data_IF_371559426830
#
_entry.id   IF_371559426830
#
_cell.length_a   1.000
_cell.length_b   1.000
_cell.length_c   1.000
_cell.angle_alpha   90.00
_cell.angle_beta   90.00
_cell.angle_gamma   90.00
#
_symmetry.space_group_name_H-M   'P 1'
#
loop_
_entity.id
_entity.type
_entity.pdbx_description
1 polymer ?
#
# COMPACT_ATOMS: atom_id res chain seq x y z
N UNK A 1 -26.55 0.80 -36.68
CA UNK A 1 -27.51 -0.35 -35.51
C UNK A 1 -26.74 -0.05 -33.98
N UNK A 2 -27.34 0.74 -33.19
CA UNK A 2 -26.89 1.59 -31.87
C UNK A 2 -27.16 0.17 -31.43
N UNK A 3 -26.23 -0.83 -30.54
CA UNK A 3 -26.86 -1.21 -29.38
C UNK A 3 -26.23 -0.80 -27.82
N UNK A 4 -27.19 -0.19 -27.04
CA UNK A 4 -27.52 0.27 -26.09
C UNK A 4 -26.96 -1.18 -25.08
N UNK A 5 -26.57 -0.99 -24.68
CA UNK A 5 -26.09 -1.94 -23.25
C UNK A 5 -26.61 -0.97 -21.96
N UNK A 6 -27.57 -1.15 -21.41
CA UNK A 6 -28.14 -0.52 -20.55
C UNK A 6 -27.47 -1.12 -18.80
N UNK A 7 -26.62 -0.67 -18.10
CA UNK A 7 -26.14 -1.22 -17.20
C UNK A 7 -27.56 -1.12 -15.80
N UNK A 8 -27.91 -1.72 -15.55
CA UNK A 8 -28.60 -1.54 -13.95
C UNK A 8 -27.91 -1.66 -12.58
N UNK A 9 -27.50 -0.32 -12.73
CA UNK A 9 -27.24 0.43 -11.46
C UNK A 9 -28.30 -0.07 -9.99
N UNK A 10 -27.68 -1.19 -9.39
CA UNK A 10 -28.94 -1.67 -8.11
C UNK A 10 -28.96 -1.03 -7.18
N UNK A 11 -29.25 0.39 -6.75
CA UNK A 11 -28.94 0.92 -5.57
C UNK A 11 -29.94 -0.03 -4.45
N UNK A 12 -29.42 -0.62 -3.89
CA UNK A 12 -29.60 -1.07 -2.82
C UNK A 12 -30.11 0.10 -1.52
N UNK A 13 -30.93 0.40 -1.35
CA UNK A 13 -31.08 1.19 -0.31
C UNK A 13 -31.65 -0.09 1.03
N UNK A 14 -30.51 -0.08 1.63
CA UNK A 14 -30.30 -1.50 3.02
C UNK A 14 -31.00 0.00 4.05
N UNK A 15 -32.13 -0.25 4.21
CA UNK A 15 -33.36 0.25 5.20
C UNK A 15 -33.89 -0.88 6.49
N UNK A 16 -32.33 -0.92 7.45
CA UNK A 16 -32.59 -1.31 8.57
C UNK A 16 -32.95 -0.02 9.45
N UNK A 17 -34.38 -0.45 9.67
CA UNK A 17 -34.55 0.27 10.80
C UNK A 17 -34.56 -0.44 12.01
N UNK A 18 -33.41 0.40 13.14
CA UNK A 18 -33.14 -0.41 14.10
C UNK A 18 -33.52 1.07 15.13
N UNK A 19 -34.47 1.27 15.99
CA UNK A 19 -35.12 2.29 16.69
C UNK A 19 -34.29 1.62 17.52
N UNK A 20 -33.08 2.63 18.04
CA UNK A 20 -31.96 2.73 18.93
C UNK A 20 -31.74 4.34 18.91
N UNK A 21 -31.66 4.85 19.63
CA UNK A 21 -31.28 6.03 20.07
C UNK A 21 -29.72 6.20 19.48
N UNK A 22 -29.19 6.53 18.32
CA UNK A 22 -27.80 6.81 17.75
C UNK A 22 -28.32 7.52 16.31
N UNK A 23 -27.57 8.18 15.58
CA UNK A 23 -28.09 9.45 15.14
C UNK A 23 -28.18 8.34 13.69
N UNK A 24 -29.26 8.35 12.86
CA UNK A 24 -29.58 8.12 11.06
C UNK A 24 -27.99 8.08 10.54
N UNK A 25 -27.64 7.44 10.55
CA UNK A 25 -26.31 7.60 9.16
C UNK A 25 -27.15 7.94 7.90
N UNK A 26 -27.27 9.45 6.99
CA UNK A 26 -28.41 9.86 6.15
C UNK A 26 -27.60 8.75 4.84
N UNK A 27 -28.71 8.00 4.20
CA UNK A 27 -29.17 8.11 3.20
C UNK A 27 -28.41 7.87 1.62
N UNK A 28 -26.61 7.82 2.13
CA UNK A 28 -26.37 8.70 0.78
C UNK A 28 -24.95 7.45 0.35
N UNK A 29 -24.64 6.54 0.93
CA UNK A 29 -23.81 5.17 0.20
C UNK A 29 -24.06 4.57 -0.46
N UNK A 30 -24.04 4.52 -1.93
CA UNK A 30 -23.90 3.50 -2.44
C UNK A 30 -23.14 2.39 -2.70
N UNK A 31 -24.55 1.01 -2.39
CA UNK A 31 -23.19 -0.02 -2.39
C UNK A 31 -22.74 -0.29 -3.59
N UNK A 32 -21.46 -1.17 -3.57
CA UNK A 32 -20.64 -1.09 -4.88
C UNK A 32 -19.74 -2.39 -4.99
N UNK A 33 -19.18 -2.57 -5.75
CA UNK A 33 -17.61 -3.62 -5.51
C UNK A 33 -16.90 -1.83 -6.02
N UNK A 34 -15.21 -2.62 -5.43
CA UNK A 34 -14.08 -1.83 -5.80
C UNK A 34 -14.20 -1.67 -7.35
N UNK A 35 -13.71 -2.47 -8.13
CA UNK A 35 -14.30 -2.89 -9.67
C UNK A 35 -15.17 -1.82 -10.55
N UNK A 36 -16.75 -1.57 -9.60
CA UNK A 36 -17.35 -0.61 -10.14
C UNK A 36 -17.30 0.86 -9.47
N UNK A 37 -17.06 1.30 -8.62
CA UNK A 37 -16.38 2.19 -8.02
C UNK A 37 -15.25 2.92 -8.51
N UNK A 38 -13.63 2.24 -8.57
CA UNK A 38 -12.96 2.54 -9.41
C UNK A 38 -13.00 3.11 -10.98
N UNK A 39 -13.62 2.17 -11.65
CA UNK A 39 -13.68 1.99 -13.30
C UNK A 39 -15.22 2.11 -13.97
N UNK A 40 -16.25 2.08 -12.35
CA UNK A 40 -17.47 2.24 -13.57
C UNK A 40 -17.91 3.44 -13.71
N UNK A 41 -19.07 4.22 -14.29
CA UNK A 41 -19.86 5.29 -14.95
C UNK A 41 -19.96 6.30 -14.11
N UNK A 42 -20.09 5.99 -12.72
CA UNK A 42 -19.82 6.97 -11.65
C UNK A 42 -18.73 7.67 -11.46
N UNK A 43 -18.42 8.55 -11.87
CA UNK A 43 -17.44 9.77 -12.23
C UNK A 43 -16.97 10.54 -11.19
N UNK A 44 -18.24 11.44 -10.49
CA UNK A 44 -18.15 12.54 -9.27
C UNK A 44 -16.86 12.44 -8.41
N UNK A 45 -16.02 13.57 -8.35
CA UNK A 45 -15.60 13.52 -7.25
C UNK A 45 -16.39 13.70 -5.79
N UNK A 46 -16.20 12.76 -4.67
CA UNK A 46 -16.76 12.75 -3.33
C UNK A 46 -17.65 11.81 -3.56
N UNK A 47 -18.41 11.42 -4.26
CA UNK A 47 -19.20 10.04 -4.44
C UNK A 47 -19.26 9.51 -3.32
N UNK A 48 -20.18 8.65 -2.60
CA UNK A 48 -20.07 8.02 -1.68
C UNK A 48 -20.48 6.66 -2.03
N UNK A 49 -19.52 6.01 -1.36
CA UNK A 49 -19.76 4.21 -1.79
C UNK A 49 -19.42 3.44 -0.31
N UNK A 50 -20.92 2.35 -0.45
CA UNK A 50 -20.33 1.36 0.52
C UNK A 50 -19.92 0.10 -0.18
N UNK A 51 -18.55 -0.18 0.70
CA UNK A 51 -18.18 -1.86 0.19
C UNK A 51 -18.00 -2.65 0.98
N UNK A 52 -18.83 -3.39 0.99
CA UNK A 52 -19.42 -4.66 1.61
C UNK A 52 -18.00 -5.67 1.69
N UNK A 53 -17.39 -5.89 3.15
CA UNK A 53 -16.33 -6.93 3.20
C UNK A 53 -15.29 -6.48 2.80
N UNK A 54 -14.66 -5.30 1.96
CA UNK A 54 -13.22 -5.57 1.09
C UNK A 54 -12.00 -5.91 2.18
N UNK A 55 -11.36 -6.76 0.58
CA UNK A 55 -10.00 -7.17 1.17
C UNK A 55 -8.72 -6.31 1.83
N UNK A 56 -8.66 -6.21 3.21
CA UNK A 56 -7.56 -4.98 3.30
C UNK A 56 -6.34 -6.14 3.28
N UNK A 57 -5.75 -5.68 2.18
CA UNK A 57 -4.23 -6.52 1.87
C UNK A 57 -2.85 -6.30 2.76
N UNK A 58 -3.05 -4.90 2.86
CA UNK A 58 -2.19 -4.12 3.96
C UNK A 58 -2.39 -2.53 4.14
N UNK A 59 -1.84 -2.42 5.45
CA UNK A 59 -2.40 -1.26 6.17
C UNK A 59 -1.17 -0.23 7.02
N UNK A 60 -1.44 0.67 6.85
CA UNK A 60 -0.21 1.13 8.04
C UNK A 60 -0.80 2.97 8.22
N UNK A 61 -0.57 3.59 9.69
CA UNK A 61 -1.07 4.63 10.28
C UNK A 61 -2.35 4.72 9.56
N UNK A 62 -2.41 5.79 8.55
CA UNK A 62 -3.70 6.61 7.77
C UNK A 62 -4.17 6.13 6.29
N UNK A 63 -3.42 4.79 6.10
CA UNK A 63 -3.40 4.28 4.82
C UNK A 63 -3.96 2.77 4.64
N UNK A 64 -4.59 2.18 3.79
CA UNK A 64 -4.97 0.59 3.61
C UNK A 64 -4.82 0.45 2.25
N UNK A 65 -4.03 -0.66 1.57
CA UNK A 65 -4.48 -1.11 0.80
C UNK A 65 -5.59 -1.94 0.30
N UNK A 66 -7.00 -2.03 -0.43
CA UNK A 66 -7.67 -2.83 -0.56
C UNK A 66 -7.69 -3.63 -1.91
N UNK A 67 -8.24 -5.03 -2.18
CA UNK A 67 -8.16 -5.73 -2.76
C UNK A 67 -9.17 -6.08 -3.69
N UNK A 68 -10.03 -6.39 -4.99
CA UNK A 68 -11.07 -6.92 -5.21
C UNK A 68 -10.13 -7.63 -6.76
N UNK A 69 -9.92 -8.50 -6.63
CA UNK A 69 -9.30 -9.43 -7.72
C UNK A 69 -7.97 -8.82 -8.43
N UNK A 70 -7.92 -8.44 -9.65
CA UNK A 70 -6.57 -7.77 -10.16
C UNK A 70 -6.88 -5.61 -9.76
N UNK A 71 -7.53 -5.58 -9.08
CA UNK A 71 -7.69 -4.26 -8.57
C UNK A 71 -7.47 -3.92 -7.65
N UNK A 72 -6.23 -2.86 -6.79
CA UNK A 72 -5.68 -2.43 -5.89
C UNK A 72 -5.81 -0.92 -5.83
N UNK A 73 -6.39 -0.10 -4.57
CA UNK A 73 -6.66 1.12 -4.29
C UNK A 73 -6.41 1.51 -3.27
N UNK A 74 -6.09 2.43 -2.88
CA UNK A 74 -5.75 3.19 -1.99
C UNK A 74 -7.09 3.41 -0.82
N UNK A 75 -7.44 3.50 0.14
CA UNK A 75 -8.25 3.16 1.49
C UNK A 75 -7.18 4.64 2.40
N UNK A 76 -7.48 6.03 2.74
CA UNK A 76 -7.08 6.71 3.47
C UNK A 76 -8.11 7.39 4.65
N UNK A 77 -7.88 7.12 5.62
CA UNK A 77 -8.46 7.97 6.75
C UNK A 77 -7.72 7.90 8.41
N UNK A 78 -7.96 9.12 8.96
CA UNK A 78 -7.39 8.80 10.14
C UNK A 78 -7.20 7.43 11.38
N UNK A 79 -5.75 6.91 11.47
CA UNK A 79 -5.58 5.78 12.19
C UNK A 79 -6.40 4.73 11.70
N UNK A 80 -7.30 4.65 10.22
CA UNK A 80 -7.49 3.40 9.45
C UNK A 80 -7.16 1.95 10.03
N UNK A 81 -5.27 1.90 9.74
CA UNK A 81 -4.44 0.64 10.20
C UNK A 81 -5.49 0.31 11.40
N UNK A 82 -5.14 1.06 12.49
CA UNK A 82 -5.39 0.57 13.78
C UNK A 82 -6.95 -0.16 13.79
N UNK A 83 -8.19 0.72 13.37
CA UNK A 83 -9.04 0.74 13.48
C UNK A 83 -9.91 -0.57 12.35
N UNK A 84 -8.75 -0.86 11.38
CA UNK A 84 -9.63 -1.99 10.65
C UNK A 84 -8.49 -3.34 11.51
N UNK A 85 -7.77 -2.85 12.09
CA UNK A 85 -6.93 -4.19 12.79
C UNK A 85 -7.80 -4.24 13.74
N UNK A 86 -8.49 -3.60 14.75
CA UNK A 86 -9.69 -3.90 15.56
C UNK A 86 -11.05 -5.13 14.87
N UNK A 87 -10.70 -4.72 13.09
CA UNK A 87 -12.03 -5.64 12.75
C UNK A 87 -11.73 -6.88 12.26
N UNK A 88 -9.97 -7.48 12.39
CA UNK A 88 -9.86 -8.34 11.94
C UNK A 88 -10.74 -9.82 12.05
N UNK A 89 -11.10 -10.70 10.92
CA UNK A 89 -11.74 -11.67 11.39
C UNK A 89 -13.45 -11.58 11.09
N UNK A 90 -13.76 -10.40 11.41
CA UNK A 90 -15.13 -9.69 11.27
C UNK A 90 -15.84 -9.42 9.78
N UNK A 91 -17.22 -9.39 9.61
CA UNK A 91 -17.32 -9.20 8.52
C UNK A 91 -17.69 -7.26 9.03
N UNK A 92 -17.25 -6.51 7.82
CA UNK A 92 -17.77 -5.18 8.03
C UNK A 92 -18.24 -4.30 6.94
N UNK A 93 -18.23 -3.32 6.79
CA UNK A 93 -18.99 -2.68 5.62
C UNK A 93 -17.97 -1.07 5.99
N UNK A 94 -16.96 -0.85 4.94
CA UNK A 94 -16.51 0.69 4.72
C UNK A 94 -17.75 1.46 3.50
N UNK A 95 -18.06 2.72 4.39
CA UNK A 95 -18.20 4.03 3.86
C UNK A 95 -17.22 5.02 3.56
N UNK A 96 -17.04 5.33 2.47
CA UNK A 96 -16.04 6.48 1.98
C UNK A 96 -16.01 7.22 0.59
N UNK A 97 -15.43 8.03 0.64
CA UNK A 97 -15.88 8.92 -0.76
C UNK A 97 -14.93 8.50 -1.36
N UNK A 98 -14.85 8.69 -2.82
CA UNK A 98 -14.00 9.02 -3.66
C UNK A 98 -13.94 10.25 -4.20
N UNK A 99 -12.09 10.27 -4.36
CA UNK A 99 -11.06 11.32 -4.55
C UNK A 99 -10.38 10.32 -6.25
N UNK A 100 -9.93 11.67 -6.84
CA UNK A 100 -8.81 11.44 -7.81
C UNK A 100 -7.32 12.21 -7.75
N UNK A 101 -7.09 12.76 -6.43
CA UNK A 101 -6.03 13.62 -6.82
C UNK A 101 -4.80 12.78 -5.80
N UNK A 102 -3.72 12.08 -6.10
CA UNK A 102 -2.85 12.55 -7.55
C UNK A 102 -3.92 10.85 -8.73
N UNK A 103 -4.68 10.30 -7.68
CA UNK A 103 -5.12 9.01 -8.67
C UNK A 103 -6.20 8.84 -7.58
N UNK A 104 -7.10 7.56 -8.38
CA UNK A 104 -8.26 7.54 -8.01
C UNK A 104 -8.10 6.81 -6.40
N UNK A 105 -8.49 7.67 -5.22
CA UNK A 105 -8.41 6.49 -4.42
C UNK A 105 -9.24 7.29 -3.02
N UNK A 106 -10.03 6.60 -1.72
CA UNK A 106 -11.17 6.46 -0.90
C UNK A 106 -10.94 6.79 -0.05
N UNK A 107 -11.04 8.25 0.75
CA UNK A 107 -11.51 8.28 1.61
C UNK A 107 -12.60 7.44 2.58
N UNK A 108 -11.89 7.14 3.93
CA UNK A 108 -13.24 6.05 4.67
C UNK A 108 -13.71 7.15 5.68
N UNK A 109 -15.05 7.35 5.69
CA UNK A 109 -15.43 8.08 6.35
C UNK A 109 -16.52 7.01 7.95
N UNK A 110 -17.04 6.37 7.46
CA UNK A 110 -17.19 4.86 8.45
C UNK A 110 -16.83 3.33 8.00
N UNK A 111 -16.37 2.70 9.23
CA UNK A 111 -16.52 1.45 9.56
C UNK A 111 -17.70 0.98 9.98
N UNK A 112 -18.66 -0.19 9.69
CA UNK A 112 -19.53 -0.51 10.19
C UNK A 112 -19.43 -2.21 10.24
N UNK A 113 -19.44 -2.42 11.52
CA UNK A 113 -19.24 -4.10 12.12
C UNK A 113 -20.64 -4.48 13.02
N UNK A 114 -21.56 -4.91 12.53
CA UNK A 114 -22.71 -4.87 13.19
C UNK A 114 -23.56 -3.65 13.70
N UNK A 115 -23.65 -4.03 15.22
CA UNK A 115 -24.16 -2.59 15.55
C UNK A 115 -22.92 -1.58 15.69
N UNK A 116 -21.86 -1.43 16.06
CA UNK A 116 -20.38 -0.65 16.25
C UNK A 116 -20.26 0.11 14.50
N UNK A 117 -20.57 1.34 15.01
CA UNK A 117 -20.00 2.50 14.26
C UNK A 117 -18.75 2.78 14.49
N UNK A 118 -17.54 2.99 13.39
CA UNK A 118 -16.37 3.40 13.69
C UNK A 118 -16.15 4.56 12.98
N UNK A 119 -16.35 5.95 13.52
CA UNK A 119 -16.07 6.80 12.89
C UNK A 119 -14.42 7.25 12.03
N UNK A 120 -13.98 7.14 11.16
CA UNK A 120 -12.76 7.04 10.20
C UNK A 120 -12.27 9.30 9.99
N UNK A 121 -12.01 9.51 10.74
CA UNK A 121 -11.48 10.80 10.45
C UNK A 121 -10.74 11.08 9.44
N UNK A 122 -10.95 12.27 8.37
CA UNK A 122 -10.42 12.74 7.26
C UNK A 122 -8.93 13.48 7.55
N UNK A 123 -7.94 12.99 7.05
CA UNK A 123 -7.10 13.10 7.32
C UNK A 123 -5.90 12.99 5.83
N UNK A 124 -5.28 14.32 5.69
CA UNK A 124 -4.60 14.79 4.45
C UNK A 124 -3.23 13.62 4.65
N UNK A 125 -3.25 12.93 3.48
CA UNK A 125 -2.10 11.75 3.61
C UNK A 125 -1.53 12.17 2.07
N UNK A 126 -0.34 11.94 2.11
CA UNK A 126 0.43 11.75 0.86
C UNK A 126 0.62 10.87 -0.08
N UNK A 127 -0.30 10.42 -1.12
CA UNK A 127 -0.49 9.10 -1.71
C UNK A 127 0.59 9.11 -3.01
N UNK A 128 1.75 7.90 -2.96
CA UNK A 128 2.65 7.74 -4.30
C UNK A 128 1.65 7.96 -5.36
N UNK A 129 2.49 8.45 -6.37
CA UNK A 129 2.27 8.19 -7.88
C UNK A 129 1.74 6.68 -8.55
N UNK A 130 0.86 6.40 -9.10
CA UNK A 130 0.64 5.10 -10.11
C UNK A 130 0.07 4.59 -11.09
N UNK A 131 1.00 3.63 -11.60
CA UNK A 131 0.75 3.57 -13.11
C UNK A 131 0.29 2.54 -13.36
N UNK A 132 -0.12 1.94 -14.61
CA UNK A 132 -0.01 0.72 -14.72
C UNK A 132 1.21 0.24 -15.11
N UNK A 133 1.67 -1.26 -14.66
CA UNK A 133 2.88 -1.58 -14.77
C UNK A 133 3.43 -2.12 -16.01
N UNK A 134 2.40 -2.05 -16.82
CA UNK A 134 2.28 -2.84 -18.10
C UNK A 134 2.95 -1.31 -19.15
N UNK A 135 3.21 -0.21 -18.92
CA UNK A 135 2.78 0.89 -19.33
C UNK A 135 4.75 1.76 -18.41
N UNK A 136 5.32 1.29 -17.49
CA UNK A 136 5.85 1.70 -16.90
C UNK A 136 7.73 1.36 -17.27
N UNK A 137 8.18 2.30 -17.71
CA UNK A 137 10.00 2.38 -17.71
C UNK A 137 10.01 2.54 -16.75
N UNK A 138 11.16 1.81 -16.40
CA UNK A 138 11.57 2.17 -14.85
C UNK A 138 13.11 3.42 -15.38
N UNK A 139 13.18 4.74 -14.48
CA UNK A 139 14.13 5.44 -15.21
C UNK A 139 15.71 5.42 -15.67
N UNK A 140 16.05 5.44 -16.37
CA UNK A 140 17.49 4.92 -16.84
C UNK A 140 19.04 5.31 -16.00
N UNK A 141 18.65 5.85 -14.55
CA UNK A 141 19.41 5.89 -13.50
C UNK A 141 19.51 4.84 -12.82
N UNK A 142 18.30 3.88 -12.98
CA UNK A 142 18.26 2.73 -12.21
C UNK A 142 19.10 1.54 -13.17
N UNK A 143 20.10 1.40 -12.29
CA UNK A 143 20.91 0.30 -13.20
C UNK A 143 20.67 -1.06 -12.72
N UNK A 144 21.01 -2.08 -13.37
CA UNK A 144 20.84 -3.11 -13.36
C UNK A 144 22.54 -3.82 -12.82
N UNK A 145 22.67 -4.06 -11.48
CA UNK A 145 23.47 -4.76 -10.95
C UNK A 145 23.62 -6.05 -10.50
N UNK A 146 24.76 -7.17 -10.70
CA UNK A 146 24.51 -8.53 -9.87
C UNK A 146 24.84 -8.38 -9.02
N UNK A 147 23.34 -8.57 -8.22
CA UNK A 147 22.30 -8.49 -7.00
C UNK A 147 22.95 -9.53 -6.19
N UNK A 148 23.14 -11.19 -6.89
CA UNK A 148 24.18 -12.12 -6.00
C UNK A 148 25.01 -12.15 -5.90
N UNK A 149 26.23 -10.88 -6.48
CA UNK A 149 27.89 -11.21 -6.22
C UNK A 149 27.43 -9.92 -4.74
N UNK A 150 26.59 -9.19 -5.11
CA UNK A 150 26.73 -8.42 -3.35
C UNK A 150 27.07 -9.12 -2.25
N UNK A 151 28.00 -8.58 -1.55
CA UNK A 151 27.97 -9.40 0.06
C UNK A 151 27.68 -8.19 0.95
N UNK A 152 27.90 -7.99 2.19
CA UNK A 152 28.13 -7.00 3.37
C UNK A 152 29.60 -6.68 3.28
N UNK A 153 30.33 -7.09 2.58
CA UNK A 153 31.62 -6.38 2.24
C UNK A 153 32.26 -5.14 2.13
N UNK A 154 32.80 -4.13 3.16
CA UNK A 154 32.65 -2.79 2.17
C UNK A 154 33.35 -2.69 0.96
N UNK A 155 34.54 -3.35 0.36
CA UNK A 155 34.64 -3.20 -0.98
C UNK A 155 33.30 -2.86 -2.15
N UNK A 156 32.39 -4.11 -1.87
CA UNK A 156 31.15 -4.42 -2.36
C UNK A 156 30.28 -3.46 -2.61
N UNK A 157 29.99 -3.04 -0.98
CA UNK A 157 29.02 -1.97 -0.71
C UNK A 157 29.42 -0.24 -1.08
N UNK A 158 30.97 -0.44 -1.14
CA UNK A 158 31.39 0.70 -1.76
C UNK A 158 31.27 1.34 -3.12
N UNK A 159 31.16 -0.26 -3.99
CA UNK A 159 31.07 -0.19 -5.33
C UNK A 159 29.66 0.06 -5.75
N UNK A 160 28.51 0.63 -4.89
CA UNK A 160 27.45 0.91 -5.21
C UNK A 160 27.25 1.92 -4.03
N UNK A 161 28.00 2.41 -3.85
CA UNK A 161 27.83 3.92 -2.93
C UNK A 161 26.70 5.07 -4.04
N UNK A 162 26.13 5.60 -3.73
CA UNK A 162 24.95 6.69 -4.39
C UNK A 162 24.22 5.94 -5.87
N UNK A 163 24.07 4.86 -5.58
CA UNK A 163 23.61 3.90 -6.80
C UNK A 163 22.16 4.26 -6.91
N UNK A 164 21.34 4.30 -7.95
CA UNK A 164 20.26 4.11 -8.05
C UNK A 164 20.00 1.95 -8.80
N UNK A 165 19.65 1.05 -8.25
CA UNK A 165 19.67 -0.17 -8.80
C UNK A 165 18.25 -0.81 -8.63
N UNK A 166 17.75 -1.90 -9.63
CA UNK A 166 16.62 -2.74 -9.80
C UNK A 166 17.15 -3.69 -8.91
N UNK A 167 15.80 -4.03 -7.91
CA UNK A 167 15.66 -5.37 -7.18
C UNK A 167 14.73 -5.96 -7.44
N UNK A 168 15.10 -7.38 -8.00
CA UNK A 168 13.87 -8.70 -8.64
C UNK A 168 13.98 -9.52 -7.28
N UNK A 169 13.36 -9.63 -7.06
CA UNK A 169 12.31 -10.92 -6.41
C UNK A 169 13.16 -10.87 -4.83
N UNK A 170 13.52 -10.08 -4.15
CA UNK A 170 13.61 -9.83 -2.88
C UNK A 170 12.90 -9.96 -1.77
N UNK A 171 12.92 -10.68 -0.58
CA UNK A 171 11.57 -10.96 -0.17
C UNK A 171 11.90 -10.18 1.56
N UNK A 172 10.74 -9.81 1.54
CA UNK A 172 10.30 -8.62 2.94
C UNK A 172 10.09 -9.42 4.10
N UNK A 173 10.61 -8.54 5.13
CA UNK A 173 10.64 -8.82 6.00
C UNK A 173 10.61 -7.41 7.28
N UNK A 174 9.76 -7.82 7.98
CA UNK A 174 9.69 -5.79 9.22
C UNK A 174 10.48 -6.56 10.72
N UNK A 175 11.59 -6.05 11.03
CA UNK A 175 12.83 -6.78 11.53
C UNK A 175 13.33 -5.12 12.55
N UNK A 176 13.92 -5.42 13.73
CA UNK A 176 14.02 -4.57 14.30
C UNK A 176 15.99 -4.81 14.06
N UNK A 177 16.54 -3.41 14.15
CA UNK A 177 17.86 -3.30 13.77
C UNK A 177 18.56 -1.75 14.33
N UNK A 178 19.07 -2.82 15.34
CA UNK A 178 19.71 -1.28 16.37
C UNK A 178 18.18 -1.32 17.45
N UNK A 179 18.13 -0.22 17.45
CA UNK A 179 16.57 0.58 18.02
C UNK A 179 15.74 0.82 17.37
N UNK A 180 15.65 0.97 16.23
CA UNK A 180 14.66 0.69 15.22
C UNK A 180 14.14 -0.16 14.58
N UNK A 181 13.12 -0.40 14.25
CA UNK A 181 12.48 -1.19 13.35
C UNK A 181 12.52 -0.78 11.62
N UNK A 182 12.77 -1.60 11.10
CA UNK A 182 12.72 -1.31 9.20
C UNK A 182 12.00 -2.51 9.06
N UNK A 183 11.52 -2.30 7.28
CA UNK A 183 11.66 -3.17 6.46
C UNK A 183 12.86 -3.67 6.15
N UNK A 184 13.05 -4.31 5.63
CA UNK A 184 14.53 -5.41 4.93
C UNK A 184 14.10 -6.21 3.54
N UNK A 185 15.31 -5.56 3.17
CA UNK A 185 14.94 -6.51 1.78
C UNK A 185 15.90 -7.51 1.63
N UNK A 186 15.31 -8.67 2.04
CA UNK A 186 16.21 -9.88 1.98
C UNK A 186 16.88 -10.07 1.00
N UNK A 187 18.08 -10.59 0.68
CA UNK A 187 18.70 -10.93 -1.40
C UNK A 187 19.53 -11.81 -0.56
N UNK A 188 19.90 -13.27 -1.53
CA UNK A 188 20.55 -14.31 -0.99
C UNK A 188 21.44 -13.89 -0.22
N UNK A 189 22.72 -12.66 -0.54
CA UNK A 189 24.07 -13.02 0.20
C UNK A 189 23.90 -11.73 0.77
N UNK A 190 22.86 -10.52 0.92
CA UNK A 190 23.19 -9.36 1.84
C UNK A 190 21.38 -8.61 1.83
N UNK A 191 21.16 -8.29 2.62
CA UNK A 191 19.84 -7.43 2.84
C UNK A 191 20.47 -5.92 3.45
N UNK A 192 19.54 -5.31 2.65
CA UNK A 192 19.04 -4.02 2.67
C UNK A 192 18.19 -3.33 3.80
N UNK A 193 18.05 -2.42 4.25
CA UNK A 193 16.41 -2.05 4.85
C UNK A 193 16.83 -0.89 4.50
N UNK A 194 15.22 -0.89 4.84
CA UNK A 194 14.71 0.79 3.90
C UNK A 194 14.48 1.53 5.10
N UNK A 195 14.72 2.22 4.20
CA UNK A 195 15.30 3.91 5.03
C UNK A 195 14.14 5.01 4.51
N UNK A 196 12.69 4.51 5.02
CA UNK A 196 11.88 5.07 4.37
C UNK A 196 10.18 5.21 5.27
N UNK A 197 9.57 5.79 5.47
CA UNK A 197 8.41 6.12 6.71
C UNK A 197 7.06 7.14 6.10
N UNK A 198 6.73 6.42 4.69
CA UNK A 198 5.19 7.15 4.21
C UNK A 198 4.11 6.13 4.83
N UNK A 199 2.93 6.33 5.21
CA UNK A 199 2.22 5.27 5.58
C UNK A 199 1.72 4.15 4.60
N UNK A 200 1.74 5.30 2.81
CA UNK A 200 1.30 4.23 1.77
C UNK A 200 2.31 2.89 1.56
N UNK A 201 3.55 3.90 1.35
CA UNK A 201 4.26 2.50 1.14
C UNK A 201 4.81 1.26 1.94
N UNK A 202 4.74 1.82 3.39
CA UNK A 202 4.55 0.93 5.02
C UNK A 202 3.15 -0.02 4.49
N UNK A 203 2.20 1.11 4.11
CA UNK A 203 1.01 -0.23 3.73
C UNK A 203 1.22 -1.05 2.51
N UNK A 204 2.07 -1.00 1.32
CA UNK A 204 2.33 -1.55 0.31
C UNK A 204 3.47 -2.68 0.79
N UNK A 205 4.50 -2.33 1.74
CA UNK A 205 5.18 -3.35 2.18
C UNK A 205 4.41 -4.62 2.94
N UNK A 206 3.50 -4.14 3.82
CA UNK A 206 2.65 -5.04 4.55
C UNK A 206 1.79 -5.89 3.54
N UNK A 207 1.70 -5.47 2.75
CA UNK A 207 0.78 -6.16 1.79
C UNK A 207 1.65 -7.29 0.73
N UNK A 208 2.89 -6.70 0.50
CA UNK A 208 3.81 -8.00 -0.29
C UNK A 208 3.82 -8.89 0.74
N UNK A 209 4.76 -8.22 2.08
CA UNK A 209 5.12 -9.63 3.12
C UNK A 209 3.77 -10.43 3.49
N UNK A 210 2.20 -9.84 3.58
CA UNK A 210 1.16 -10.89 3.88
C UNK A 210 0.46 -11.72 2.93
N UNK A 211 0.64 -11.42 1.36
CA UNK A 211 0.33 -12.32 0.13
C UNK A 211 1.65 -13.14 -0.18
N UNK A 212 3.12 -13.39 0.47
CA UNK A 212 3.98 -14.10 0.40
C UNK A 212 4.69 -13.62 -0.65
N UNK A 213 4.59 -12.28 -1.65
CA UNK A 213 5.05 -12.08 -2.12
C UNK A 213 6.58 -11.12 -2.06
N UNK A 214 7.44 -11.12 -3.43
CA UNK A 214 8.53 -10.29 -3.60
C UNK A 214 8.31 -8.89 -3.65
N UNK A 215 9.63 -8.52 -3.23
CA UNK A 215 9.83 -6.61 -3.35
C UNK A 215 10.31 -7.28 -5.30
N UNK A 216 10.04 -6.14 -6.27
CA UNK A 216 10.16 -6.04 -7.23
C UNK A 216 10.24 -4.78 -7.28
N UNK A 217 11.04 -3.69 -7.88
CA UNK A 217 11.37 -2.33 -7.60
C UNK A 217 12.85 -1.59 -8.08
N UNK A 218 12.67 0.04 -7.59
CA UNK A 218 14.13 0.58 -7.60
C UNK A 218 14.76 0.74 -6.30
N UNK A 219 15.48 0.58 -5.93
CA UNK A 219 15.96 1.46 -4.81
C UNK A 219 17.23 2.61 -5.08
N UNK A 220 17.29 3.15 -4.22
CA UNK A 220 18.60 4.20 -4.19
C UNK A 220 19.48 3.65 -2.99
N UNK A 221 20.74 2.98 -3.03
CA UNK A 221 21.61 2.93 -2.05
C UNK A 221 22.06 4.58 -1.26
N UNK A 222 21.65 4.64 -0.03
CA UNK A 222 21.93 5.82 0.57
C UNK A 222 22.71 5.93 2.31
N UNK A 223 23.84 4.82 2.43
CA UNK A 223 24.55 4.72 3.34
C UNK A 223 24.87 3.51 3.74
N UNK A 224 26.37 3.15 3.86
CA UNK A 224 26.95 2.12 4.11
C UNK A 224 26.78 1.79 5.47
N UNK A 225 26.39 0.82 6.53
CA UNK A 225 26.09 0.73 8.03
C UNK A 225 27.23 0.88 8.63
N UNK A 226 28.04 1.64 8.63
CA UNK A 226 29.59 2.15 9.26
C UNK A 226 28.92 2.04 10.60
N UNK A 227 28.24 2.64 11.13
CA UNK A 227 27.96 2.43 12.46
C UNK A 227 27.53 1.16 13.37
N UNK A 228 27.33 0.08 12.07
CA UNK A 228 27.15 -1.18 12.83
C UNK A 228 28.53 -2.43 12.94
N UNK A 229 28.82 -3.18 13.83
CA UNK A 229 30.15 -3.58 14.58
C UNK A 229 30.32 -4.74 13.05
N UNK A 230 31.24 -4.50 12.46
CA UNK A 230 31.43 -6.07 11.54
C UNK A 230 31.31 -7.03 11.76
N UNK A 231 30.77 -7.64 12.47
CA UNK A 231 30.27 -9.07 13.01
C UNK A 231 29.01 -8.54 12.89
N UNK A 232 28.25 -7.89 13.25
CA UNK A 232 27.04 -7.38 13.13
C UNK A 232 26.53 -7.91 11.86
N UNK A 233 27.35 -6.70 10.53
CA UNK A 233 26.70 -6.76 9.18
C UNK A 233 27.18 -8.46 8.57
N UNK A 234 28.47 -9.21 9.13
CA UNK A 234 28.41 -10.50 8.71
C UNK A 234 27.76 -11.18 9.22
N UNK A 235 27.16 -11.20 10.18
CA UNK A 235 26.18 -11.83 11.22
C UNK A 235 24.84 -11.86 10.17
N UNK A 236 24.73 -10.66 9.54
CA UNK A 236 22.80 -10.60 10.12
C UNK A 236 23.16 -9.95 8.38
N UNK A 237 24.33 -10.08 7.53
CA UNK A 237 24.35 -10.09 5.97
C UNK A 237 24.13 -8.57 6.13
N UNK A 238 24.11 -7.73 6.72
CA UNK A 238 23.66 -6.33 6.29
C UNK A 238 24.38 -5.31 5.40
N UNK A 239 23.83 -5.10 4.41
CA UNK A 239 23.83 -4.15 3.15
C UNK A 239 23.90 -3.03 3.46
N UNK A 240 23.68 -2.03 4.43
CA UNK A 240 22.81 -0.60 4.95
C UNK A 240 21.96 -0.26 4.30
N UNK A 241 21.16 1.18 4.29
CA UNK A 241 20.39 1.33 3.88
C UNK A 241 19.35 1.91 2.44
N UNK A 242 18.65 1.73 2.25
CA UNK A 242 18.21 2.00 0.73
C UNK A 242 17.03 2.83 0.87
N UNK A 243 16.88 3.90 -0.47
CA UNK A 243 15.25 4.17 -0.34
C UNK A 243 14.72 3.99 -1.31
N UNK A 244 13.25 3.54 -1.28
CA UNK A 244 12.74 2.67 -2.21
C UNK A 244 11.94 3.89 -3.43
N UNK A 245 12.61 4.20 -4.53
CA UNK A 245 12.17 5.11 -5.62
C UNK A 245 10.93 4.51 -6.26
N UNK A 246 10.47 3.44 -6.75
CA UNK A 246 9.36 2.58 -7.13
C UNK A 246 9.48 0.99 -6.78
N UNK A 247 8.14 0.93 -7.10
CA UNK A 247 7.48 -0.90 -6.56
C UNK A 247 6.68 -1.14 -8.23
N UNK A 248 6.88 -2.21 -8.24
CA UNK A 248 5.96 -3.28 -9.14
C UNK A 248 5.35 -3.64 -8.30
N UNK A 249 3.54 -3.32 -7.83
CA UNK A 249 3.12 -4.42 -7.31
C UNK A 249 1.96 -4.83 -7.87
N UNK A 250 1.15 -5.87 -7.96
CA UNK A 250 -0.36 -5.87 -8.27
C UNK A 250 -0.57 -5.68 -9.54
N UNK A 251 0.72 -5.31 -10.72
CA UNK A 251 0.11 -5.13 -12.18
C UNK A 251 0.31 -3.34 -11.98
N UNK A 252 0.74 -2.23 -11.07
CA UNK A 252 1.08 -1.47 -11.04
C UNK A 252 2.26 -1.01 -10.51
N UNK A 253 3.11 0.01 -11.20
CA UNK A 253 4.24 0.81 -10.77
C UNK A 253 3.50 2.08 -9.87
N UNK A 254 4.34 1.92 -8.68
CA UNK A 254 4.19 2.92 -7.75
C UNK A 254 5.09 3.54 -7.49
N UNK A 255 5.35 4.83 -8.03
CA UNK A 255 6.44 5.51 -7.67
C UNK A 255 6.53 6.44 -6.95
N UNK A 256 7.65 6.43 -6.07
CA UNK A 256 7.72 7.19 -4.24
C UNK A 256 8.64 8.16 -4.98
N UNK A 257 7.72 9.93 -4.61
CA UNK A 257 8.62 10.73 -4.81
C UNK A 257 10.04 10.62 -3.89
N UNK A 258 11.37 10.52 -4.56
CA UNK A 258 12.24 10.37 -3.21
C UNK A 258 13.13 11.87 -3.32
#
# INVERSE_FOLDING_TARGET
MSKLFGFLAVAVLLSAVVAGCGGKLEDTYVQTTLRDAARGDVVSPSFKYSFDTPTIIGSANNVALVRDGNIIEFFVGDGIAEKTGRLAGKQFVVHARKYFTPYIHFVVDYLVAGADTIQVGEIATQLPNTRAAAQFTAPEEYETIDIVKLTPSLPDLRGIADKKFKVDGAGISWEQVGDRWSYSLNLKNVRFFIDESNDAMLAIMNAIMNEGKTFEGGVQYTSTPTSLPREYRERFRSGGNVKVGYILYGGNAVLISM
#
